data_IF_531056600296
#
_entry.id   IF_531056600296
#
_cell.length_a   1.000
_cell.length_b   1.000
_cell.length_c   1.000
_cell.angle_alpha   90.00
_cell.angle_beta   90.00
_cell.angle_gamma   90.00
#
_symmetry.space_group_name_H-M   'P 1'
#
loop_
_entity.id
_entity.type
_entity.pdbx_description
1 polymer ?
#
# COMPACT_ATOMS: atom_id res chain seq x y z
N UNK A 1 4.89 -1.86 -15.25
CA UNK A 1 3.33 -2.33 -15.01
C UNK A 1 2.14 -2.11 -15.92
N UNK A 2 0.96 -2.65 -15.51
CA UNK A 2 -0.03 -3.17 -16.11
C UNK A 2 -1.12 -2.05 -16.47
N UNK A 3 -1.89 -2.10 -17.89
CA UNK A 3 -3.60 -1.84 -17.37
C UNK A 3 -4.53 -2.69 -17.27
N UNK A 4 -5.36 -2.28 -16.30
CA UNK A 4 -6.25 -2.97 -16.52
C UNK A 4 -7.75 -2.57 -16.92
N UNK A 5 -7.53 -3.90 -18.13
CA UNK A 5 -8.05 -3.56 -19.14
C UNK A 5 -7.96 -5.17 -19.81
N UNK A 6 -9.14 -5.78 -19.95
CA UNK A 6 -9.60 -6.92 -20.83
C UNK A 6 -9.39 -8.20 -19.28
N UNK A 7 -8.28 -8.92 -19.44
CA UNK A 7 -8.08 -9.95 -18.84
C UNK A 7 -6.83 -9.68 -18.59
N UNK A 8 -6.33 -9.86 -17.31
CA UNK A 8 -5.11 -9.31 -16.70
C UNK A 8 -4.42 -10.40 -15.50
N UNK A 9 -3.08 -11.07 -16.04
CA UNK A 9 -2.56 -12.32 -14.94
C UNK A 9 -1.50 -11.52 -14.78
N UNK A 10 -0.90 -11.66 -13.30
CA UNK A 10 0.33 -11.30 -13.26
C UNK A 10 0.72 -12.16 -11.75
N UNK A 11 2.45 -12.34 -11.88
CA UNK A 11 2.95 -13.37 -10.57
C UNK A 11 3.07 -12.09 -10.06
N UNK A 12 3.84 -12.14 -8.90
CA UNK A 12 4.16 -10.86 -8.45
C UNK A 12 5.67 -10.68 -8.15
N UNK A 13 6.37 -12.07 -8.67
CA UNK A 13 7.48 -12.05 -8.85
C UNK A 13 7.77 -11.88 -10.63
N UNK A 14 7.03 -11.64 -11.52
CA UNK A 14 6.95 -11.02 -12.82
C UNK A 14 7.40 -9.59 -12.40
N UNK A 15 7.11 -8.87 -11.27
CA UNK A 15 7.43 -7.13 -11.58
C UNK A 15 8.65 -7.08 -10.47
N UNK A 16 8.98 -5.72 -11.03
CA UNK A 16 10.53 -5.63 -9.99
C UNK A 16 10.41 -4.85 -8.64
N UNK A 17 10.57 -4.85 -7.65
CA UNK A 17 10.97 -3.71 -6.94
C UNK A 17 10.85 -2.85 -7.38
N UNK A 18 10.93 -1.51 -6.66
CA UNK A 18 11.32 -0.10 -7.27
C UNK A 18 11.21 0.85 -5.70
N UNK A 19 11.80 1.71 -6.06
CA UNK A 19 11.40 2.81 -4.73
C UNK A 19 10.21 3.33 -5.24
N UNK A 20 9.71 3.72 -4.15
CA UNK A 20 8.14 4.75 -4.14
C UNK A 20 8.16 5.37 -4.78
N UNK A 21 7.63 5.99 -5.95
CA UNK A 21 7.37 7.47 -6.58
C UNK A 21 5.87 8.11 -6.46
N UNK A 22 4.85 7.05 -6.20
CA UNK A 22 4.02 7.49 -6.28
C UNK A 22 2.56 7.74 -4.81
N UNK A 23 3.63 7.80 -3.57
CA UNK A 23 2.85 7.80 -2.04
C UNK A 23 3.77 8.56 -1.31
N UNK A 24 4.66 9.21 -1.63
CA UNK A 24 5.47 9.89 -1.09
C UNK A 24 5.92 9.69 0.23
N UNK A 25 6.43 8.47 0.28
CA UNK A 25 6.69 7.61 1.35
C UNK A 25 8.38 7.91 1.66
N UNK A 26 8.58 7.38 2.70
CA UNK A 26 9.78 8.24 3.18
C UNK A 26 11.25 6.83 2.45
N UNK A 27 12.59 7.05 2.15
CA UNK A 27 13.35 6.11 1.54
C UNK A 27 13.22 4.60 2.27
N UNK A 28 14.02 3.96 1.80
CA UNK A 28 13.38 2.25 2.17
C UNK A 28 12.31 1.59 1.56
N UNK A 29 10.88 2.17 1.93
CA UNK A 29 10.18 1.40 1.10
C UNK A 29 10.20 0.90 -0.42
N UNK A 30 9.66 -0.31 -0.66
CA UNK A 30 9.86 -0.74 -2.12
C UNK A 30 8.40 -1.44 -1.97
N UNK A 31 7.88 -1.09 -3.80
CA UNK A 31 7.29 -1.03 -4.48
C UNK A 31 7.29 -1.94 -5.66
N UNK A 32 5.97 -3.03 -5.94
CA UNK A 32 5.58 -3.04 -7.16
C UNK A 32 4.45 -2.45 -7.45
N UNK A 33 4.34 -2.16 -8.73
CA UNK A 33 3.35 -1.40 -9.45
C UNK A 33 2.63 -2.42 -10.48
N UNK A 34 1.75 -3.29 -9.77
CA UNK A 34 0.97 -4.30 -10.60
C UNK A 34 0.08 -3.72 -11.64
N UNK A 35 -0.78 -2.96 -11.31
CA UNK A 35 -1.94 -2.88 -12.33
C UNK A 35 -2.42 -1.27 -12.21
N UNK A 36 -2.74 -0.43 -13.22
CA UNK A 36 -3.32 0.62 -13.54
C UNK A 36 -4.42 1.03 -14.23
N UNK A 37 -5.81 1.46 -13.79
CA UNK A 37 -6.84 1.94 -14.73
C UNK A 37 -7.04 3.47 -14.26
N UNK A 38 -5.69 4.47 -15.02
CA UNK A 38 -6.11 6.09 -15.32
C UNK A 38 -7.34 6.76 -15.31
N UNK A 39 -8.39 6.17 -16.07
CA UNK A 39 -9.53 6.41 -16.42
C UNK A 39 -10.38 6.36 -14.94
N UNK A 40 -10.48 5.70 -14.65
CA UNK A 40 -10.97 5.00 -13.12
C UNK A 40 -10.60 5.64 -12.29
N UNK A 41 -9.16 5.59 -12.18
CA UNK A 41 -8.40 6.17 -10.93
C UNK A 41 -7.98 4.85 -10.19
N UNK A 42 -7.64 3.66 -10.48
CA UNK A 42 -7.58 2.57 -9.69
C UNK A 42 -5.98 2.65 -9.78
N UNK A 43 -5.31 1.39 -8.66
CA UNK A 43 -3.92 1.63 -8.66
C UNK A 43 -4.01 0.47 -7.85
N UNK A 44 -3.46 -0.89 -8.38
CA UNK A 44 -2.95 -1.86 -7.38
C UNK A 44 -1.44 -1.85 -7.59
N UNK A 45 -0.64 -2.29 -5.88
CA UNK A 45 0.40 -2.36 -5.63
C UNK A 45 1.13 -3.11 -4.52
N UNK A 46 2.09 -3.79 -4.45
CA UNK A 46 2.75 -4.57 -3.59
C UNK A 46 3.83 -3.27 -2.35
N UNK A 47 3.50 -3.28 -1.60
CA UNK A 47 4.55 -2.25 -0.28
C UNK A 47 5.38 -3.72 0.57
N UNK A 48 6.55 -3.15 0.54
CA UNK A 48 7.48 -3.55 1.54
C UNK A 48 7.98 -2.73 2.39
N UNK A 49 7.67 -2.70 3.93
CA UNK A 49 8.06 -1.86 4.53
C UNK A 49 9.20 -3.06 5.35
N UNK A 50 10.46 -1.89 5.67
CA UNK A 50 11.60 -2.37 6.21
C UNK A 50 11.05 -2.76 7.69
N UNK A 51 11.59 -3.92 8.69
CA UNK A 51 11.69 -3.79 9.69
C UNK A 51 11.94 -2.72 11.15
N UNK A 52 11.06 -2.45 11.74
CA UNK A 52 11.22 -0.77 12.63
C UNK A 52 10.73 -0.17 11.63
N UNK A 53 10.32 -0.21 11.09
CA UNK A 53 9.94 1.44 9.94
C UNK A 53 8.50 1.72 11.28
N UNK A 54 8.23 3.00 11.24
CA UNK A 54 7.05 4.02 11.34
C UNK A 54 6.44 4.48 10.67
N UNK A 55 5.22 4.42 10.27
CA UNK A 55 4.99 5.36 9.37
C UNK A 55 3.73 6.15 10.36
N UNK A 56 4.02 7.49 9.85
CA UNK A 56 3.38 8.66 10.86
C UNK A 56 2.33 8.76 10.09
N UNK A 57 0.76 9.61 11.15
CA UNK A 57 -0.26 9.50 10.69
C UNK A 57 -0.63 10.54 9.78
N UNK A 58 -1.67 10.17 8.59
CA UNK A 58 -1.94 10.65 7.40
C UNK A 58 -2.73 10.89 6.90
N UNK A 59 -2.98 11.69 5.71
CA UNK A 59 -4.27 11.52 5.17
C UNK A 59 -3.96 11.10 3.71
N UNK A 60 -4.60 10.81 2.72
CA UNK A 60 -4.55 10.74 0.64
C UNK A 60 -5.90 10.70 0.88
N UNK A 61 -6.38 11.58 -0.76
CA UNK A 61 -7.37 11.66 -1.30
C UNK A 61 -7.84 10.24 -2.09
N UNK A 62 -7.31 9.34 -2.30
CA UNK A 62 -7.94 7.99 -2.55
C UNK A 62 -8.21 6.86 -1.15
N UNK A 63 -9.17 6.18 -1.46
CA UNK A 63 -9.65 5.00 -0.26
C UNK A 63 -8.12 4.27 -0.61
N UNK A 64 -8.29 3.02 0.72
CA UNK A 64 -7.33 2.20 -0.04
C UNK A 64 -7.73 0.91 1.12
N UNK A 65 -7.74 -0.23 0.59
CA UNK A 65 -7.98 -1.53 1.29
C UNK A 65 -6.20 -2.25 0.99
N UNK A 66 -6.22 -2.51 1.98
CA UNK A 66 -5.13 -3.24 2.27
C UNK A 66 -5.29 -4.55 2.92
N UNK A 67 -4.33 -5.83 2.15
CA UNK A 67 -4.16 -6.86 2.91
C UNK A 67 -2.87 -7.44 3.01
N UNK A 68 -2.48 -7.92 4.48
CA UNK A 68 -1.10 -8.78 4.81
C UNK A 68 -0.63 -9.42 4.34
N UNK A 69 0.16 -9.85 3.41
CA UNK A 69 1.02 -10.99 3.11
C UNK A 69 1.88 -11.39 3.34
N UNK A 70 2.33 -10.54 3.97
CA UNK A 70 3.80 -11.08 5.34
C UNK A 70 4.14 -10.40 6.16
N UNK A 71 4.71 -10.53 7.16
CA UNK A 71 5.07 -9.78 8.34
C UNK A 71 4.19 -9.43 9.51
N UNK A 72 4.50 -8.21 9.85
CA UNK A 72 3.20 -7.37 10.90
C UNK A 72 3.08 -6.42 10.87
N UNK A 73 1.71 -5.58 10.89
CA UNK A 73 1.27 -4.23 11.53
C UNK A 73 0.69 -4.00 12.92
N UNK A 74 1.46 -2.95 13.42
CA UNK A 74 0.79 -2.36 14.66
C UNK A 74 0.08 -1.36 14.03
N UNK A 75 -1.30 -1.44 14.15
CA UNK A 75 -2.05 -0.04 14.14
C UNK A 75 -3.24 0.41 14.97
N UNK A 76 -3.21 1.25 15.58
CA UNK A 76 -4.82 1.74 16.66
C UNK A 76 -4.73 0.71 17.88
N UNK A 77 -3.63 -0.07 18.33
CA UNK A 77 -3.63 -0.62 19.16
C UNK A 77 -3.81 -1.96 18.79
N UNK A 78 -3.70 -2.30 17.79
CA UNK A 78 -4.12 -3.91 16.71
C UNK A 78 -2.86 -4.60 16.55
N UNK A 79 -2.65 -5.64 16.53
CA UNK A 79 -1.69 -6.24 16.00
C UNK A 79 -2.36 -7.11 14.56
N UNK A 80 -1.64 -6.89 13.31
CA UNK A 80 -2.30 -7.66 12.58
C UNK A 80 -1.06 -8.30 11.50
N UNK A 81 -1.04 -9.61 10.85
CA UNK A 81 -0.28 -10.38 10.44
C UNK A 81 -1.02 -11.24 9.03
N UNK A 82 -0.51 -11.94 8.65
CA UNK A 82 -0.73 -12.34 7.38
C UNK A 82 -2.28 -12.90 7.09
N UNK A 83 -3.41 -12.06 6.10
CA UNK A 83 -4.82 -12.16 5.71
C UNK A 83 -4.85 -10.92 6.73
N UNK A 84 -4.25 -10.07 7.45
CA UNK A 84 -5.35 -8.86 8.00
C UNK A 84 -5.42 -8.29 7.05
N UNK A 85 -6.52 -7.12 7.23
CA UNK A 85 -6.95 -6.56 6.28
C UNK A 85 -7.52 -5.23 6.91
N UNK A 86 -7.29 -4.01 6.30
CA UNK A 86 -7.38 -2.48 6.85
C UNK A 86 -8.08 -1.50 5.11
N UNK A 87 -9.14 -1.20 5.69
CA UNK A 87 -9.49 -0.37 4.60
C UNK A 87 -9.69 1.66 5.32
N UNK A 88 -9.01 2.55 4.76
CA UNK A 88 -9.35 3.57 4.81
C UNK A 88 -10.16 4.79 3.70
N UNK A 89 -11.20 5.11 4.18
CA UNK A 89 -11.45 5.88 3.39
C UNK A 89 -10.88 7.59 3.26
N UNK A 90 -11.46 8.08 2.15
CA UNK A 90 -10.62 9.27 1.62
C UNK A 90 -10.60 10.48 2.21
N UNK A 91 -9.38 10.84 2.56
CA UNK A 91 -9.56 12.05 3.49
C UNK A 91 -9.49 11.84 4.61
N UNK A 92 -9.54 10.52 5.06
CA UNK A 92 -9.64 10.26 6.93
C UNK A 92 -8.14 10.21 7.50
N UNK A 93 -8.18 10.89 8.36
CA UNK A 93 -6.81 10.44 9.27
C UNK A 93 -6.48 9.30 9.89
N UNK A 94 -5.22 8.77 9.48
CA UNK A 94 -4.97 7.53 10.11
C UNK A 94 -3.78 7.11 10.28
N UNK A 95 -2.99 6.33 10.94
CA UNK A 95 -2.09 5.58 11.47
C UNK A 95 -2.23 6.69 12.91
N UNK A 96 -0.35 6.16 13.60
CA UNK A 96 0.64 5.64 13.01
C UNK A 96 0.51 4.12 12.54
N UNK A 97 1.37 3.89 11.62
CA UNK A 97 1.81 2.23 11.44
C UNK A 97 2.43 2.08 11.81
N UNK A 98 3.14 0.90 12.54
CA UNK A 98 4.65 0.50 12.97
C UNK A 98 4.47 -1.15 12.75
N UNK A 99 5.55 -1.16 11.99
CA UNK A 99 6.08 -2.36 11.19
C UNK A 99 7.13 -3.25 11.80
N UNK A 100 6.92 -3.67 12.98
CA UNK A 100 8.47 -4.08 13.95
C UNK A 100 9.46 -5.25 13.54
N UNK A 101 8.72 -6.25 12.73
CA UNK A 101 9.03 -6.94 12.12
C UNK A 101 9.27 -7.05 10.08
N UNK A 102 9.12 -5.56 10.24
CA UNK A 102 8.82 -5.64 8.51
C UNK A 102 7.12 -5.72 8.02
N UNK A 103 7.05 -5.60 6.72
CA UNK A 103 5.48 -6.17 6.52
C UNK A 103 5.67 -5.79 5.05
N UNK A 104 4.70 -7.04 4.32
CA UNK A 104 4.56 -7.04 2.51
C UNK A 104 3.29 -6.86 2.82
N UNK A 105 2.65 -6.00 1.77
CA UNK A 105 1.17 -5.94 2.08
C UNK A 105 0.59 -5.23 0.27
N UNK A 106 -0.45 -5.94 0.09
CA UNK A 106 -1.17 -5.63 -1.34
C UNK A 106 -2.08 -4.34 -0.72
N UNK A 107 -1.94 -3.57 -1.62
CA UNK A 107 -2.72 -2.35 -1.68
C UNK A 107 -3.24 -2.15 -2.40
N UNK A 108 -5.20 -1.76 -2.71
CA UNK A 108 -5.52 -1.39 -3.49
C UNK A 108 -6.21 0.05 -3.49
N UNK A 109 -5.68 0.96 -4.71
CA UNK A 109 -6.27 2.36 -4.18
C UNK A 109 -7.07 2.98 -5.28
N UNK A 110 -8.57 3.20 -4.63
CA UNK A 110 -9.79 3.71 -5.49
C UNK A 110 -9.53 5.22 -5.05
N UNK A 111 -9.61 6.23 -6.44
CA UNK A 111 -9.24 7.80 -6.27
C UNK A 111 -8.70 8.57 -6.98
N UNK A 112 -8.88 10.03 -6.45
CA UNK A 112 -7.69 10.95 -7.03
C UNK A 112 -6.27 10.68 -6.73
N UNK A 113 -5.63 10.61 -5.86
CA UNK A 113 -4.41 10.46 -5.49
C UNK A 113 -3.93 9.59 -4.61
N UNK A 114 -3.04 8.63 -4.62
CA UNK A 114 -2.69 7.74 -3.60
C UNK A 114 -1.40 8.92 -2.58
N UNK A 115 -0.89 9.70 -2.98
CA UNK A 115 0.28 10.66 -1.87
C UNK A 115 -0.80 10.75 -0.70
N UNK A 116 0.41 10.31 0.10
CA UNK A 116 0.10 10.55 1.60
C UNK A 116 0.55 12.23 1.83
N UNK A 117 -0.31 12.61 2.94
CA UNK A 117 -0.38 13.87 3.41
C UNK A 117 0.03 13.98 4.84
N UNK A 118 1.01 14.33 5.23
CA UNK A 118 1.26 14.01 7.06
C UNK A 118 1.04 15.73 8.02
#
# INVERSE_FOLDING_TARGET
MHEMKGFVTIAFDEVNWEDDKLMTLPKGIKTKILAVDQEKMLLDQIHKFPAGYLEPRHTHNSSHHIVILEGKMVIEGKTLTRGGYVYAEPNIEHGPYEYPEGCTVFIHFVGLSPAHKY
#
